data_IF_229668543012
#
_entry.id   IF_229668543012
#
_cell.length_a   1.000
_cell.length_b   1.000
_cell.length_c   1.000
_cell.angle_alpha   90.00
_cell.angle_beta   90.00
_cell.angle_gamma   90.00
#
_symmetry.space_group_name_H-M   'P 1'
#
loop_
_entity.id
_entity.type
_entity.pdbx_description
1 polymer ?
#
# COMPACT_ATOMS: atom_id res chain seq x y z
N UNK A 1 28.27 -27.70 23.37
CA UNK A 1 28.38 -27.30 21.79
C UNK A 1 26.95 -27.01 21.14
N UNK A 2 25.60 -26.98 21.64
CA UNK A 2 23.85 -26.54 21.42
C UNK A 2 23.54 -25.83 21.31
N UNK A 3 24.25 -25.20 22.17
CA UNK A 3 23.49 -23.84 22.93
C UNK A 3 23.95 -22.42 21.79
N UNK A 4 24.92 -22.70 20.95
CA UNK A 4 24.55 -21.06 19.86
C UNK A 4 23.87 -21.36 19.19
N UNK A 5 23.73 -22.33 18.68
CA UNK A 5 23.20 -22.08 17.20
C UNK A 5 21.58 -21.85 17.10
N UNK A 6 21.07 -22.08 18.50
CA UNK A 6 19.74 -21.80 18.72
C UNK A 6 19.29 -20.26 18.53
N UNK A 7 20.46 -19.29 18.70
CA UNK A 7 20.41 -17.70 18.42
C UNK A 7 20.60 -17.54 17.72
N UNK A 8 21.08 -18.08 16.62
CA UNK A 8 21.51 -17.98 15.03
C UNK A 8 19.92 -17.96 14.78
N UNK A 9 19.38 -19.04 14.97
CA UNK A 9 17.68 -19.20 14.10
C UNK A 9 16.80 -17.67 14.61
N UNK A 10 16.52 -17.47 15.36
CA UNK A 10 16.28 -15.99 16.28
C UNK A 10 16.13 -14.86 15.50
N UNK A 11 17.37 -14.89 15.27
CA UNK A 11 18.09 -13.67 14.41
C UNK A 11 17.24 -13.35 12.80
N UNK A 12 17.40 -14.47 12.36
CA UNK A 12 16.83 -14.77 11.05
C UNK A 12 15.40 -14.83 10.50
N UNK A 13 14.70 -14.53 11.69
CA UNK A 13 13.25 -15.13 11.72
C UNK A 13 12.73 -13.45 11.83
N UNK A 14 13.37 -12.48 12.65
CA UNK A 14 13.49 -11.41 12.72
C UNK A 14 13.26 -10.46 11.60
N UNK A 15 14.60 -10.92 10.77
CA UNK A 15 15.03 -10.06 9.49
C UNK A 15 14.13 -10.21 8.10
N UNK A 16 13.23 -11.41 8.12
CA UNK A 16 12.10 -11.50 7.21
C UNK A 16 11.02 -10.42 7.65
N UNK A 17 10.62 -9.78 8.03
CA UNK A 17 9.61 -8.82 7.90
C UNK A 17 9.98 -7.45 7.43
N UNK A 18 10.94 -7.41 7.00
CA UNK A 18 11.26 -5.95 5.79
C UNK A 18 10.60 -6.37 4.78
N UNK A 19 9.07 -6.02 4.66
CA UNK A 19 8.03 -5.57 4.15
C UNK A 19 8.51 -5.02 2.82
N UNK A 20 7.83 -5.37 1.76
CA UNK A 20 8.11 -4.80 0.42
C UNK A 20 7.63 -3.56 0.09
N UNK A 21 8.56 -2.58 0.78
CA UNK A 21 8.49 -1.37 1.38
C UNK A 21 8.20 -0.62 -0.30
N UNK A 22 7.51 0.70 -0.23
CA UNK A 22 7.09 0.98 -1.00
C UNK A 22 8.24 2.00 -1.43
N UNK A 23 8.31 1.40 -3.08
CA UNK A 23 9.36 1.99 -3.93
C UNK A 23 8.61 2.84 -4.71
N UNK A 24 9.38 4.31 -4.83
CA UNK A 24 9.02 5.70 -5.90
C UNK A 24 9.77 5.90 -7.19
N UNK A 25 9.50 5.45 -7.70
CA UNK A 25 10.53 5.70 -9.64
C UNK A 25 10.14 7.35 -9.51
N UNK A 26 11.39 7.83 -9.36
CA UNK A 26 11.68 9.07 -9.98
C UNK A 26 11.35 9.64 -11.23
N UNK A 27 11.55 9.01 -12.08
CA UNK A 27 11.33 8.84 -13.84
C UNK A 27 10.19 8.81 -14.05
N UNK A 28 9.30 8.25 -13.52
CA UNK A 28 7.99 7.74 -13.69
C UNK A 28 6.76 8.53 -13.07
N UNK A 29 7.40 9.27 -12.04
CA UNK A 29 6.57 9.39 -10.59
C UNK A 29 5.40 8.54 -10.35
N UNK A 30 5.73 6.85 -10.25
CA UNK A 30 5.29 6.41 -9.72
C UNK A 30 5.98 5.61 -8.01
N UNK A 31 4.71 5.32 -7.17
CA UNK A 31 4.84 4.56 -5.89
C UNK A 31 4.16 3.43 -6.55
N UNK A 32 5.42 2.27 -6.06
CA UNK A 32 5.42 0.85 -6.43
C UNK A 32 4.79 0.39 -5.12
N UNK A 33 3.81 -0.50 -5.04
CA UNK A 33 3.69 -1.06 -3.40
C UNK A 33 3.05 -2.36 -3.09
N UNK A 34 3.13 -3.28 -2.25
CA UNK A 34 2.43 -4.35 -2.07
C UNK A 34 1.91 -3.98 -0.91
N UNK A 35 -0.32 -5.33 -1.50
CA UNK A 35 -0.83 -4.85 0.03
C UNK A 35 -1.10 -6.93 0.25
N UNK A 36 -1.07 -7.07 1.53
CA UNK A 36 -1.37 -8.58 2.07
C UNK A 36 -2.78 -8.67 1.21
N UNK A 37 -3.45 -10.08 1.46
CA UNK A 37 -4.73 -10.57 0.95
C UNK A 37 -5.76 -10.24 1.23
N UNK A 38 -6.46 -10.38 0.65
CA UNK A 38 -7.91 -9.65 1.17
C UNK A 38 -8.19 -7.76 1.66
N UNK A 39 -7.20 -7.29 1.08
CA UNK A 39 -7.34 -5.51 1.36
C UNK A 39 -7.52 -4.94 -0.02
N UNK A 40 -8.38 -3.92 -0.33
CA UNK A 40 -8.21 -3.09 -1.23
C UNK A 40 -7.20 -2.25 -1.34
N UNK A 41 -6.29 -1.86 -2.64
CA UNK A 41 -5.51 -0.80 -2.79
C UNK A 41 -6.50 0.59 -3.84
N UNK A 42 -5.78 1.41 -2.76
CA UNK A 42 -6.52 3.05 -3.35
C UNK A 42 -4.87 3.71 -3.17
N UNK A 43 -5.27 4.66 -4.07
CA UNK A 43 -4.33 6.28 -4.23
C UNK A 43 -4.72 6.69 -3.63
N UNK A 44 -4.03 8.31 -2.81
CA UNK A 44 -4.54 9.45 -2.48
C UNK A 44 -3.93 10.35 -2.98
N UNK A 45 -4.82 11.42 -3.79
CA UNK A 45 -4.09 12.42 -4.02
C UNK A 45 -4.39 13.66 -3.42
N UNK A 46 -3.37 14.44 -2.30
CA UNK A 46 -3.47 15.24 -1.50
C UNK A 46 -3.82 16.57 -2.42
N UNK A 47 -4.86 17.05 -1.51
CA UNK A 47 -4.98 18.55 -1.65
C UNK A 47 -5.39 19.57 -0.30
N UNK A 48 -5.50 21.05 -0.20
CA UNK A 48 -5.40 21.43 0.76
C UNK A 48 -6.35 21.40 1.99
N UNK A 49 -7.37 20.55 1.75
CA UNK A 49 -8.51 20.47 2.50
C UNK A 49 -9.15 19.57 2.54
N UNK A 50 -9.36 18.47 1.31
CA UNK A 50 -9.32 17.53 0.61
C UNK A 50 -8.71 16.36 -0.32
N UNK A 51 -9.03 15.07 -0.25
CA UNK A 51 -7.92 14.06 -0.77
C UNK A 51 -9.02 13.65 -2.04
N UNK A 52 -8.72 13.46 -3.06
CA UNK A 52 -9.38 12.22 -4.10
C UNK A 52 -8.64 11.05 -3.94
N UNK A 53 -9.17 10.07 -4.06
CA UNK A 53 -9.21 8.71 -3.53
C UNK A 53 -9.71 7.60 -5.15
N UNK A 54 -8.59 7.39 -5.48
CA UNK A 54 -8.64 6.66 -6.78
C UNK A 54 -8.64 4.91 -6.67
N UNK A 55 -8.54 3.82 -7.48
CA UNK A 55 -8.22 2.84 -7.49
C UNK A 55 -6.05 2.67 -8.06
N UNK A 56 -6.06 2.28 -7.25
CA UNK A 56 -4.49 1.61 -7.61
C UNK A 56 -4.27 0.93 -8.20
N UNK A 57 -3.60 0.58 -9.46
CA UNK A 57 -3.51 0.13 -10.72
C UNK A 57 -2.80 -1.19 -10.16
N UNK A 58 -2.94 -2.43 -10.39
CA UNK A 58 -2.63 -3.72 -10.56
C UNK A 58 -1.53 -4.11 -11.43
N UNK A 59 -0.58 -4.47 -11.15
CA UNK A 59 0.50 -4.60 -12.06
C UNK A 59 0.61 -6.07 -12.77
N UNK A 60 0.16 -6.71 -12.07
CA UNK A 60 0.09 -8.18 -12.40
C UNK A 60 -1.15 -9.06 -12.10
N UNK A 61 -1.72 -9.42 -12.50
CA UNK A 61 -3.03 -10.84 -12.73
C UNK A 61 -2.19 -11.70 -11.62
N UNK A 62 -3.21 -11.80 -10.46
CA UNK A 62 -2.54 -12.96 -9.49
C UNK A 62 -1.96 -12.02 -8.28
N UNK A 63 -1.15 -11.89 -8.68
CA UNK A 63 -0.66 -10.57 -7.75
C UNK A 63 -0.67 -9.32 -6.67
N UNK A 64 -0.47 -9.50 -5.65
CA UNK A 64 -0.69 -7.86 -5.07
C UNK A 64 -0.11 -6.68 -4.71
N UNK A 65 0.56 -6.50 -6.10
CA UNK A 65 1.72 -5.65 -6.44
C UNK A 65 1.13 -4.72 -7.16
N UNK A 66 0.95 -3.18 -6.69
CA UNK A 66 0.16 -2.15 -7.48
C UNK A 66 1.23 -0.46 -7.54
N UNK A 67 0.35 -0.02 -8.10
CA UNK A 67 1.40 1.45 -8.60
C UNK A 67 0.22 2.47 -8.91
N UNK A 68 0.66 3.61 -7.56
CA UNK A 68 0.28 4.88 -7.53
C UNK A 68 0.95 5.78 -8.52
N UNK A 69 0.39 6.15 -9.64
CA UNK A 69 0.96 7.10 -10.26
C UNK A 69 0.70 8.63 -9.82
N UNK A 70 1.86 9.62 -11.08
CA UNK A 70 1.53 11.05 -10.40
C UNK A 70 1.88 11.25 -8.97
N UNK A 71 2.49 10.77 -8.31
CA UNK A 71 3.27 11.30 -6.92
C UNK A 71 1.94 10.91 -5.95
N UNK A 72 0.50 10.21 -6.35
CA UNK A 72 0.15 9.85 -5.28
C UNK A 72 0.53 8.46 -4.13
N UNK A 73 -0.32 9.19 -3.18
CA UNK A 73 0.01 8.14 -1.83
C UNK A 73 -0.80 7.02 -1.97
N UNK A 74 -0.17 5.87 -1.88
CA UNK A 74 -0.43 4.47 -1.48
C UNK A 74 -1.48 4.29 -0.39
N UNK A 75 -2.24 3.50 -0.34
CA UNK A 75 -3.13 3.20 1.32
C UNK A 75 -3.35 1.34 0.70
N UNK A 76 -3.37 0.56 1.65
CA UNK A 76 -3.73 -0.87 1.80
C UNK A 76 -5.06 -0.35 2.72
N UNK A 77 -6.07 -1.27 2.37
CA UNK A 77 -7.61 -0.76 2.63
C UNK A 77 -8.16 -1.91 3.04
N UNK A 78 -9.01 -1.77 4.13
CA UNK A 78 -9.86 -3.10 4.64
C UNK A 78 -10.85 -3.40 2.77
N UNK A 79 -11.17 -4.67 2.61
CA UNK A 79 -11.55 -5.47 1.44
C UNK A 79 -13.07 -4.26 1.63
N UNK A 80 -13.79 -3.68 0.36
CA UNK A 80 -14.96 -3.67 0.09
C UNK A 80 -15.52 -2.05 0.95
N UNK A 81 -14.65 -1.09 1.62
CA UNK A 81 -14.59 -0.34 2.09
C UNK A 81 -14.87 0.50 1.05
N UNK A 82 -14.45 0.95 0.54
CA UNK A 82 -13.98 2.17 -1.03
C UNK A 82 -14.57 1.46 -2.25
N UNK A 83 -15.48 0.75 -2.18
CA UNK A 83 -16.51 -0.16 -3.77
C UNK A 83 -16.99 1.28 -4.23
N UNK A 84 -17.23 2.19 -3.47
CA UNK A 84 -18.29 3.46 -4.11
C UNK A 84 -17.72 3.80 -5.33
N UNK A 85 -15.56 3.78 -5.32
CA UNK A 85 -14.71 3.98 -6.51
C UNK A 85 -15.34 3.26 -7.88
N UNK A 86 -16.06 2.15 -7.62
CA UNK A 86 -16.19 1.35 -8.87
C UNK A 86 -17.21 2.10 -10.16
N UNK A 87 -18.22 2.99 -9.14
CA UNK A 87 -18.92 3.91 -9.67
C UNK A 87 -18.66 5.57 -9.93
N UNK A 88 -18.13 5.99 -9.21
CA UNK A 88 -17.95 7.66 -8.65
C UNK A 88 -16.27 7.65 -8.79
N UNK A 89 -15.31 7.32 -9.16
CA UNK A 89 -13.94 7.28 -8.88
C UNK A 89 -13.88 8.78 -9.84
N UNK A 90 -12.86 9.65 -9.36
CA UNK A 90 -12.92 9.93 -7.94
C UNK A 90 -13.75 9.85 -6.78
N UNK A 91 -13.27 9.50 -5.91
CA UNK A 91 -13.93 9.94 -4.59
C UNK A 91 -13.27 11.10 -3.94
N UNK A 92 -14.03 12.25 -3.30
CA UNK A 92 -13.41 13.41 -2.65
C UNK A 92 -13.57 13.20 -1.27
N UNK A 93 -12.89 12.99 -0.55
CA UNK A 93 -12.67 13.13 1.10
C UNK A 93 -11.82 14.37 2.17
N UNK A 94 -12.39 14.20 2.84
CA UNK A 94 -11.91 15.24 3.76
C UNK A 94 -9.80 14.96 3.56
N UNK A 95 -9.06 15.89 3.49
CA UNK A 95 -7.90 15.24 3.89
C UNK A 95 -7.25 14.99 5.31
N UNK A 96 -6.06 14.04 5.22
CA UNK A 96 -5.96 13.30 6.09
C UNK A 96 -5.55 11.92 6.58
N UNK A 97 -5.53 11.17 7.03
CA UNK A 97 -5.63 9.70 7.14
C UNK A 97 -6.92 9.32 6.53
N UNK A 98 -6.52 8.24 5.27
CA UNK A 98 -7.94 7.62 4.77
C UNK A 98 -8.14 6.08 5.80
N UNK A 99 -9.99 6.47 6.07
CA UNK A 99 -10.30 5.19 7.13
C UNK A 99 -10.36 3.94 6.43
N UNK A 100 -10.25 2.88 7.57
CA UNK A 100 -10.25 1.58 7.11
C UNK A 100 -8.77 1.72 6.11
N UNK A 101 -7.73 2.19 6.28
CA UNK A 101 -6.80 1.90 5.64
C UNK A 101 -5.34 2.26 6.43
N UNK A 102 -4.06 1.58 5.89
CA UNK A 102 -2.71 1.56 6.50
C UNK A 102 -2.28 2.76 5.36
N UNK A 103 -1.43 3.57 5.79
CA UNK A 103 -0.65 4.49 5.12
C UNK A 103 0.37 3.44 5.12
N UNK A 104 1.16 4.10 3.72
CA UNK A 104 2.01 3.24 3.06
C UNK A 104 1.95 1.79 3.12
N UNK A 105 2.58 1.08 1.61
CA UNK A 105 1.94 -0.53 1.60
C UNK A 105 2.98 -0.81 2.41
N UNK A 106 2.52 -2.42 2.30
CA UNK A 106 3.33 -3.78 3.19
C UNK A 106 4.60 -4.52 2.38
#
# INVERSE_FOLDING_TARGET
MFRLFRLIAFVLLLTSWEVAGDFYDPQTKTTYFGCHKNVDAVCSEPGRLTQKLTWAKRLHPGKRDYACHDKKHPHCCDQGKWQDLDFRAPLIVLAGPVQYCTGQGQ
#
